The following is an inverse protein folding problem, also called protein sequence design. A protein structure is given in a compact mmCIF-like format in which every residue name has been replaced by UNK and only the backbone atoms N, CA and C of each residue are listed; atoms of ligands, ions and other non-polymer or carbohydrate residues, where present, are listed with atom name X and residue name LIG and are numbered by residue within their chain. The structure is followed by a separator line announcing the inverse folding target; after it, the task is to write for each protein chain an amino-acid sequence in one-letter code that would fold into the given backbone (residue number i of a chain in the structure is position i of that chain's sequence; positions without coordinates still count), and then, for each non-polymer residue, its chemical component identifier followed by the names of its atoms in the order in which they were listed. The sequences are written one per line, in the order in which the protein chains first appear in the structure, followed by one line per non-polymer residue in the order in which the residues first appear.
data_IF_811500512684
#
_entry.id   IF_811500512684
#
_cell.length_a   1.000
_cell.length_b   1.000
_cell.length_c   1.000
_cell.angle_alpha   90.00
_cell.angle_beta   90.00
_cell.angle_gamma   90.00
#
_symmetry.space_group_name_H-M   'P 1'
#
loop_
_entity.id
_entity.type
_entity.pdbx_description
1 polymer ?
#
# COMPACT_ATOMS: atom_id res chain seq x y z
N UNK A 1 -26.03 8.63 -15.28
CA UNK A 1 -25.38 8.75 -15.43
C UNK A 1 -24.30 9.23 -15.14
N UNK A 2 -23.65 8.57 -15.06
CA UNK A 2 -22.94 8.27 -14.69
C UNK A 2 -22.02 8.18 -14.30
N UNK A 3 -21.31 8.04 -13.90
CA UNK A 3 -20.24 8.15 -13.23
C UNK A 3 -19.88 7.67 -13.81
N UNK A 4 -18.79 7.93 -13.74
CA UNK A 4 -17.63 7.12 -14.22
C UNK A 4 -16.77 7.15 -12.79
N UNK A 5 -16.18 6.44 -12.24
CA UNK A 5 -15.48 6.19 -10.99
C UNK A 5 -14.34 6.29 -11.76
N UNK A 6 -13.54 6.47 -11.43
CA UNK A 6 -11.82 7.05 -11.87
C UNK A 6 -11.42 6.52 -10.87
N UNK A 7 -11.15 6.42 -9.72
CA UNK A 7 -9.93 6.06 -8.84
C UNK A 7 -10.59 4.67 -8.29
N UNK A 8 -10.08 4.04 -8.23
CA UNK A 8 -10.20 3.51 -6.54
C UNK A 8 -10.62 3.75 -5.76
N UNK A 9 -11.20 3.49 -4.92
CA UNK A 9 -11.27 3.68 -3.52
C UNK A 9 -10.48 2.67 -2.87
N UNK A 10 -10.06 3.44 -1.93
CA UNK A 10 -8.85 2.58 -0.75
C UNK A 10 -9.55 2.41 0.99
N UNK A 11 -9.03 1.49 1.23
CA UNK A 11 -9.60 1.23 2.91
C UNK A 11 -8.13 2.37 3.58
N UNK A 12 -6.78 2.38 3.06
CA UNK A 12 -5.74 2.64 3.54
C UNK A 12 -5.91 4.00 3.37
N UNK A 13 -5.11 4.76 4.28
CA UNK A 13 -4.82 6.22 4.03
C UNK A 13 -3.44 6.76 4.50
N UNK A 14 -3.49 7.86 3.57
CA UNK A 14 -1.95 8.99 3.84
C UNK A 14 -1.67 8.94 5.03
N UNK A 15 -0.41 8.34 6.04
CA UNK A 15 -0.03 8.72 7.22
C UNK A 15 -0.05 7.10 8.44
N UNK A 16 -0.83 6.06 7.25
CA UNK A 16 -0.52 4.91 8.26
C UNK A 16 0.75 4.35 8.05
N UNK A 17 1.14 3.82 8.96
CA UNK A 17 2.17 2.91 9.09
C UNK A 17 1.54 1.60 9.07
N UNK A 18 2.56 1.06 8.17
CA UNK A 18 2.54 -0.82 7.45
C UNK A 18 3.77 -1.37 7.92
N UNK A 19 3.32 -2.56 7.81
CA UNK A 19 4.62 -3.20 7.68
C UNK A 19 4.40 -4.52 6.84
N UNK A 20 5.48 -4.64 5.78
CA UNK A 20 5.29 -5.54 4.95
C UNK A 20 5.37 -7.04 5.25
N UNK A 21 4.68 -8.02 4.84
CA UNK A 21 4.80 -9.53 5.43
C UNK A 21 5.61 -9.69 4.16
N UNK A 22 5.34 -9.86 2.86
CA UNK A 22 6.01 -10.07 1.61
C UNK A 22 5.13 -9.73 0.92
N UNK A 23 5.79 -9.17 -0.86
CA UNK A 23 5.86 -8.35 -1.59
C UNK A 23 4.82 -9.56 -2.77
N UNK A 24 4.58 -9.80 -3.68
CA UNK A 24 4.47 -10.79 -4.32
C UNK A 24 5.24 -10.39 -5.53
N UNK A 25 5.82 -11.64 -5.95
CA UNK A 25 6.67 -11.33 -7.57
C UNK A 25 8.22 -10.83 -7.14
N UNK A 26 8.63 -10.78 -5.62
CA UNK A 26 9.58 -10.44 -4.86
C UNK A 26 10.07 -11.17 -4.34
N UNK A 27 11.39 -11.33 -4.18
CA UNK A 27 12.19 -12.39 -3.05
C UNK A 27 11.67 -11.94 -1.70
N UNK A 28 12.83 -11.97 -0.66
CA UNK A 28 12.28 -11.43 0.54
C UNK A 28 12.63 -10.15 0.89
N UNK A 29 13.43 -9.11 0.26
CA UNK A 29 14.51 -7.84 0.15
C UNK A 29 13.12 -7.23 0.99
N UNK A 30 11.95 -6.91 0.79
CA UNK A 30 11.04 -6.33 1.57
C UNK A 30 10.50 -6.66 3.01
N UNK A 31 10.75 -8.36 3.23
CA UNK A 31 10.05 -8.65 4.24
C UNK A 31 9.68 -8.47 5.04
N UNK A 32 9.38 -7.50 6.36
CA UNK A 32 9.39 -7.19 7.71
C UNK A 32 9.86 -5.79 7.51
N UNK A 33 10.14 -5.00 6.61
CA UNK A 33 10.01 -3.55 6.26
C UNK A 33 8.87 -2.86 6.74
N UNK A 34 9.01 -1.54 7.71
CA UNK A 34 8.14 -1.00 8.24
C UNK A 34 7.88 0.74 7.56
N UNK A 35 7.09 1.25 7.01
CA UNK A 35 6.92 2.27 6.56
C UNK A 35 5.70 3.06 6.68
N UNK A 36 5.81 4.00 6.42
CA UNK A 36 4.03 5.10 6.53
C UNK A 36 3.85 5.56 4.80
N UNK A 37 2.53 5.26 4.65
CA UNK A 37 2.03 5.53 3.32
C UNK A 37 2.01 7.06 3.17
N UNK A 38 2.63 7.56 1.79
CA UNK A 38 2.58 8.96 1.64
C UNK A 38 1.64 9.15 0.62
N UNK A 39 0.98 8.18 -0.56
CA UNK A 39 0.17 8.40 -1.14
C UNK A 39 -0.48 7.13 -2.01
N UNK A 40 -1.54 7.44 -1.73
CA UNK A 40 -2.09 6.24 -2.79
C UNK A 40 -2.63 6.80 -4.38
N UNK A 41 -2.04 6.09 -5.16
CA UNK A 41 -2.68 5.94 -6.76
C UNK A 41 -3.67 5.99 -7.07
N UNK A 42 -3.78 6.21 -8.39
CA UNK A 42 -5.37 5.92 -8.84
C UNK A 42 -5.71 4.55 -8.69
N UNK A 43 -4.80 3.60 -8.69
CA UNK A 43 -5.51 2.22 -9.33
C UNK A 43 -5.17 1.35 -7.46
N UNK A 44 -5.07 2.45 -6.79
CA UNK A 44 -5.21 1.78 -5.15
C UNK A 44 -3.56 1.24 -4.86
N UNK A 45 -2.49 1.62 -5.14
CA UNK A 45 -1.51 0.96 -4.91
C UNK A 45 -0.91 1.88 -4.03
N UNK A 46 0.21 1.41 -2.74
CA UNK A 46 0.43 2.31 -1.86
C UNK A 46 1.84 2.86 -1.79
N UNK A 47 2.55 3.93 -2.12
CA UNK A 47 3.42 4.39 -2.06
C UNK A 47 3.94 4.79 -0.58
N UNK A 48 5.14 4.66 -0.27
CA UNK A 48 5.75 4.89 1.53
C UNK A 48 7.05 4.85 1.38
N UNK A 49 7.29 5.25 2.67
CA UNK A 49 8.85 4.89 2.58
C UNK A 49 9.56 4.00 3.36
N UNK A 50 9.08 2.87 2.57
CA UNK A 50 9.42 1.50 2.91
C UNK A 50 10.44 0.89 2.02
N UNK A 51 10.83 1.98 0.80
CA UNK A 51 11.93 2.14 0.18
C UNK A 51 11.83 1.81 -1.78
N UNK A 52 10.72 2.07 -2.26
CA UNK A 52 10.70 2.10 -3.34
C UNK A 52 9.33 1.63 -4.36
N UNK A 53 8.95 0.07 -4.12
CA UNK A 53 8.40 -0.36 -4.58
C UNK A 53 6.76 -0.35 -3.76
N UNK A 54 5.73 -0.23 -4.54
CA UNK A 54 4.09 0.07 -4.31
C UNK A 54 3.54 -0.97 -3.78
N UNK A 55 2.81 -0.60 -2.71
CA UNK A 55 2.42 -1.84 -2.17
C UNK A 55 0.61 -1.92 -2.95
N UNK A 56 0.59 -3.39 -3.27
CA UNK A 56 -0.58 -3.99 -4.50
C UNK A 56 -1.11 -4.43 -3.29
N UNK A 57 -2.28 -3.99 -2.78
CA UNK A 57 -3.05 -4.54 -1.65
C UNK A 57 -4.04 -5.49 -1.84
N UNK A 58 -4.26 -6.08 -3.42
CA UNK A 58 -5.12 -7.28 -3.80
C UNK A 58 -4.09 -8.41 -3.80
N UNK A 59 -2.34 -8.10 -3.99
CA UNK A 59 -1.88 -8.90 -4.02
C UNK A 59 -0.52 -9.44 -3.23
N UNK A 60 -0.42 -8.09 -2.62
CA UNK A 60 0.72 -8.17 -1.67
C UNK A 60 -0.05 -8.03 -0.08
N UNK A 61 0.97 -8.72 1.09
CA UNK A 61 0.86 -9.41 2.05
C UNK A 61 1.20 -8.00 3.17
N UNK A 62 0.45 -7.66 4.03
CA UNK A 62 0.71 -6.46 5.05
C UNK A 62 0.01 -6.02 5.65
N UNK A 63 0.41 -5.22 6.90
CA UNK A 63 -0.06 -5.37 8.05
C UNK A 63 -0.62 -3.81 8.09
N UNK A 64 -1.14 -3.29 8.38
CA UNK A 64 -1.20 -2.02 9.18
C UNK A 64 -1.37 -1.56 10.63
N UNK A 65 -0.20 -1.40 11.01
CA UNK A 65 0.15 -1.42 12.59
C UNK A 65 -0.05 0.07 13.44
N UNK A 66 -0.67 1.23 12.32
CA UNK A 66 -1.37 2.16 13.21
C UNK A 66 -2.07 2.81 12.74
N UNK A 67 -3.11 2.79 13.37
CA UNK A 67 -4.61 3.17 12.89
C UNK A 67 -4.72 4.92 13.06
N UNK A 68 -3.81 5.79 12.87
CA UNK A 68 -4.25 7.17 13.84
C UNK A 68 -4.43 8.24 13.01
#
# INVERSE_FOLDING_TARGET
MHQTKQQKESPYKVGQKVRIIHLEGEDNRYDGKEGVIEDIDAIGQLHGTWGGLAIIPEADKFLVINNM
#
